data_IF_873588202194
#
_entry.id   IF_873588202194
#
_cell.length_a   1.000
_cell.length_b   1.000
_cell.length_c   1.000
_cell.angle_alpha   90.00
_cell.angle_beta   90.00
_cell.angle_gamma   90.00
#
_symmetry.space_group_name_H-M   'P 1'
#
loop_
_entity.id
_entity.type
_entity.pdbx_description
1 polymer ?
#
# COMPACT_ATOMS: atom_id res chain seq x y z
N UNK A 1 -27.49 23.46 -36.55
CA UNK A 1 -26.15 22.64 -35.88
C UNK A 1 -26.26 22.22 -34.72
N UNK A 2 -27.13 21.81 -34.00
CA UNK A 2 -27.66 21.06 -33.07
C UNK A 2 -27.67 19.75 -32.85
N UNK A 3 -26.92 18.96 -32.83
CA UNK A 3 -26.72 17.43 -32.85
C UNK A 3 -25.68 17.33 -32.68
N UNK A 4 -24.86 17.49 -31.38
CA UNK A 4 -23.47 17.21 -31.28
C UNK A 4 -23.48 17.00 -29.64
N UNK A 5 -24.45 17.26 -28.84
CA UNK A 5 -24.04 17.46 -27.43
C UNK A 5 -24.79 16.37 -26.24
N UNK A 6 -24.96 14.62 -27.28
CA UNK A 6 -25.26 13.81 -26.21
C UNK A 6 -24.77 13.02 -26.44
N UNK A 7 -23.43 12.78 -26.31
CA UNK A 7 -22.21 12.01 -26.62
C UNK A 7 -21.25 11.65 -25.40
N UNK A 8 -21.91 11.85 -24.06
CA UNK A 8 -21.38 11.40 -22.82
C UNK A 8 -21.84 10.39 -22.03
N UNK A 9 -22.18 9.25 -22.72
CA UNK A 9 -22.11 7.95 -21.95
C UNK A 9 -20.79 7.21 -21.48
N UNK A 10 -21.12 6.81 -20.82
CA UNK A 10 -20.21 5.74 -19.27
C UNK A 10 -18.45 6.59 -19.41
N UNK A 11 -18.34 6.71 -17.90
CA UNK A 11 -17.24 5.89 -17.11
C UNK A 11 -17.45 5.44 -15.94
N UNK A 12 -17.61 4.75 -15.45
CA UNK A 12 -17.96 3.98 -13.77
C UNK A 12 -18.82 4.02 -12.94
N UNK A 13 -20.10 3.69 -13.33
CA UNK A 13 -20.69 2.92 -11.82
C UNK A 13 -19.85 2.24 -11.19
N UNK A 14 -19.61 2.70 -9.70
CA UNK A 14 -19.36 1.74 -8.75
C UNK A 14 -19.98 0.81 -8.79
N UNK A 15 -19.43 -0.64 -8.89
CA UNK A 15 -20.69 -1.75 -8.63
C UNK A 15 -20.85 -1.89 -7.14
N UNK A 16 -21.80 -1.30 -7.10
CA UNK A 16 -22.09 -1.60 -5.49
C UNK A 16 -23.18 -2.59 -5.97
N UNK A 17 -23.37 -3.35 -6.77
CA UNK A 17 -23.97 -4.39 -7.42
C UNK A 17 -24.37 -5.61 -7.03
N UNK A 18 -24.36 -6.32 -6.23
CA UNK A 18 -24.22 -7.89 -5.60
C UNK A 18 -24.13 -8.43 -4.22
N UNK A 19 -24.88 -8.34 -3.37
CA UNK A 19 -24.11 -8.95 -1.96
C UNK A 19 -25.07 -9.88 -1.88
N UNK A 20 -26.03 -10.11 -2.41
CA UNK A 20 -27.11 -11.18 -2.26
C UNK A 20 -27.31 -12.53 -2.74
N UNK A 21 -26.20 -13.05 -3.72
CA UNK A 21 -26.40 -14.48 -3.61
C UNK A 21 -25.07 -15.50 -3.37
N UNK A 22 -23.80 -14.80 -2.78
CA UNK A 22 -23.02 -15.16 -2.28
C UNK A 22 -22.91 -15.91 -1.00
N UNK A 23 -24.14 -15.42 -0.20
CA UNK A 23 -24.61 -16.19 1.21
C UNK A 23 -24.39 -17.70 1.28
N UNK A 24 -24.11 -18.66 0.30
CA UNK A 24 -24.10 -20.03 1.08
C UNK A 24 -22.93 -20.52 0.92
N UNK A 25 -21.53 -20.07 1.08
CA UNK A 25 -20.24 -20.37 1.14
C UNK A 25 -19.10 -19.48 2.44
N UNK A 26 -19.32 -18.79 2.72
CA UNK A 26 -18.44 -17.59 3.81
C UNK A 26 -18.35 -18.67 4.89
N UNK A 27 -17.23 -19.20 5.03
CA UNK A 27 -16.54 -19.84 6.17
C UNK A 27 -16.11 -18.11 7.05
N UNK A 28 -17.08 -18.67 8.30
CA UNK A 28 -16.20 -17.16 9.01
C UNK A 28 -14.77 -16.83 9.31
N UNK A 29 -14.57 -15.77 8.96
CA UNK A 29 -13.01 -15.09 8.62
C UNK A 29 -12.08 -14.86 7.36
N UNK A 30 -13.24 -15.25 6.51
CA UNK A 30 -12.44 -15.03 4.89
C UNK A 30 -13.24 -13.58 4.84
N UNK A 31 -12.22 -12.83 4.50
CA UNK A 31 -12.35 -11.49 3.47
C UNK A 31 -11.93 -11.45 2.03
N UNK A 32 -13.33 -11.29 1.18
CA UNK A 32 -13.01 -11.27 -0.36
C UNK A 32 -12.14 -9.70 -0.37
N UNK A 33 -11.29 -9.75 -1.18
CA UNK A 33 -10.39 -8.39 -1.38
C UNK A 33 -10.03 -8.66 -2.65
N UNK A 34 -10.09 -7.74 -3.53
CA UNK A 34 -9.96 -7.54 -5.34
C UNK A 34 -7.98 -7.24 -4.75
N UNK A 35 -7.40 -8.13 -5.92
CA UNK A 35 -6.07 -8.34 -5.81
C UNK A 35 -5.16 -7.06 -6.68
N UNK A 36 -6.22 -6.33 -7.40
CA UNK A 36 -5.77 -4.85 -7.61
C UNK A 36 -5.58 -3.72 -6.67
N UNK A 37 -6.30 -4.61 -5.79
CA UNK A 37 -6.14 -2.65 -4.55
C UNK A 37 -5.24 -3.37 -3.60
N UNK A 38 -5.19 -5.13 -3.49
CA UNK A 38 -4.22 -5.48 -2.22
C UNK A 38 -2.82 -5.43 -3.42
N UNK A 39 -2.39 -5.64 -4.30
CA UNK A 39 -1.28 -5.44 -4.86
C UNK A 39 -0.80 -3.77 -4.81
N UNK A 40 -1.78 -2.88 -4.88
CA UNK A 40 -1.21 -1.59 -5.10
C UNK A 40 -0.68 -1.30 -3.41
N UNK A 41 -1.51 -1.63 -2.57
CA UNK A 41 -1.27 -1.19 -1.10
C UNK A 41 -0.39 -2.17 -0.67
N UNK A 42 -0.25 -3.61 -0.80
CA UNK A 42 0.91 -4.08 -0.07
C UNK A 42 2.38 -3.18 -1.25
N UNK A 43 2.24 -3.24 -2.48
CA UNK A 43 3.60 -2.27 -2.87
C UNK A 43 3.51 -1.01 -2.57
N UNK A 44 2.84 0.19 -1.86
CA UNK A 44 3.26 1.16 -1.54
C UNK A 44 3.54 0.74 0.10
N UNK A 45 2.94 -0.11 0.87
CA UNK A 45 3.45 -0.30 2.33
C UNK A 45 4.56 -0.63 2.17
N UNK A 46 5.36 -1.56 1.31
CA UNK A 46 6.52 -1.87 1.24
C UNK A 46 7.28 -0.84 1.08
N UNK A 47 7.44 -0.21 -0.32
CA UNK A 47 7.82 0.91 -0.74
C UNK A 47 8.07 2.12 0.65
N UNK A 48 7.09 2.16 1.24
CA UNK A 48 7.36 3.13 1.90
C UNK A 48 8.60 3.11 3.40
N UNK A 49 8.52 1.83 3.58
CA UNK A 49 9.14 0.85 4.55
C UNK A 49 10.59 1.06 4.29
N UNK A 50 11.39 0.75 2.91
CA UNK A 50 11.98 0.82 2.07
C UNK A 50 12.96 2.38 2.28
N UNK A 51 11.95 3.12 1.89
CA UNK A 51 12.35 4.77 1.85
C UNK A 51 12.73 4.99 2.81
N UNK A 52 11.82 4.93 4.44
CA UNK A 52 12.53 5.74 5.37
C UNK A 52 13.41 4.73 6.11
N UNK A 53 13.46 3.39 5.75
CA UNK A 53 14.34 2.41 6.76
C UNK A 53 15.51 1.93 6.07
N UNK A 54 15.64 2.56 5.04
CA UNK A 54 17.53 1.53 4.66
C UNK A 54 17.48 2.68 3.17
N UNK A 55 16.67 3.13 2.23
CA UNK A 55 16.89 3.56 0.94
C UNK A 55 17.66 5.05 1.30
N UNK A 56 17.00 6.27 2.48
CA UNK A 56 17.49 7.74 2.21
C UNK A 56 18.50 7.54 4.22
N UNK A 57 19.46 7.77 3.59
CA UNK A 57 20.36 8.42 5.23
C UNK A 57 19.60 9.53 5.57
N UNK A 58 19.73 9.63 7.13
CA UNK A 58 19.20 10.72 7.80
C UNK A 58 19.82 11.93 7.73
N UNK A 59 19.50 13.19 7.62
CA UNK A 59 19.91 14.36 7.39
C UNK A 59 20.72 14.93 8.50
N UNK A 60 20.34 14.72 9.49
CA UNK A 60 21.13 15.07 10.87
C UNK A 60 22.85 14.32 11.00
N UNK A 61 23.00 12.94 10.73
CA UNK A 61 24.35 12.07 10.68
C UNK A 61 24.87 11.73 9.39
N UNK A 62 23.72 11.82 8.74
CA UNK A 62 24.41 11.06 7.20
C UNK A 62 24.55 9.40 7.61
N UNK A 63 24.14 8.64 8.15
CA UNK A 63 24.46 7.17 8.57
C UNK A 63 22.97 6.58 8.22
N UNK A 64 23.58 5.21 7.55
CA UNK A 64 22.22 4.26 7.39
C UNK A 64 22.04 3.60 8.77
N UNK A 65 20.49 3.60 8.80
CA UNK A 65 20.23 2.75 9.78
C UNK A 65 20.76 1.65 10.17
N UNK A 66 21.37 0.66 9.73
CA UNK A 66 22.64 -0.38 9.63
C UNK A 66 23.78 0.46 10.48
N UNK A 67 24.43 1.25 10.09
CA UNK A 67 25.85 1.96 10.41
C UNK A 67 25.51 2.63 12.08
N UNK A 68 24.44 3.10 12.36
CA UNK A 68 23.80 3.46 13.85
C UNK A 68 23.70 2.96 15.09
N UNK A 69 23.60 1.63 14.32
CA UNK A 69 22.71 -0.17 15.03
C UNK A 69 24.14 -0.42 15.55
N UNK A 70 25.33 -0.22 14.44
CA UNK A 70 26.80 -0.62 14.95
C UNK A 70 27.17 0.04 15.97
N UNK A 71 27.22 1.07 15.38
CA UNK A 71 28.03 2.46 16.50
C UNK A 71 27.17 2.61 18.03
N UNK A 72 25.96 1.89 18.19
CA UNK A 72 25.20 1.50 19.34
C UNK A 72 25.53 0.59 19.99
N UNK A 73 25.77 -0.34 19.19
CA UNK A 73 26.58 -1.66 19.93
C UNK A 73 27.72 -1.82 20.28
N UNK A 74 28.17 -1.19 19.59
CA UNK A 74 30.29 -0.69 20.31
C UNK A 74 29.71 -0.22 21.14
N UNK A 75 29.24 0.76 21.80
CA UNK A 75 28.85 1.51 22.69
C UNK A 75 28.60 1.00 23.61
N UNK A 76 27.51 -0.17 23.60
CA UNK A 76 27.16 -0.42 24.61
C UNK A 76 28.00 -1.72 25.41
N UNK A 77 28.66 -2.23 24.25
CA UNK A 77 29.36 -2.99 24.75
C UNK A 77 30.96 -2.28 25.57
N UNK A 78 31.12 -0.89 25.53
CA UNK A 78 31.79 -0.45 26.24
C UNK A 78 33.58 -0.43 25.42
N UNK A 79 33.60 -0.52 24.10
CA UNK A 79 34.39 -0.92 22.71
C UNK A 79 34.58 0.58 22.93
#
# INVERSE_FOLDING_TARGET
MDNEEKKEQNEATSNDGGVEEVASGIVAGLIDREITEEVQTAFLSYSMSVIESRAIPDVRDGLKPVQRRIVYGMNETGM
#
